data_IF_902422659962
#
_entry.id   IF_902422659962
#
_cell.length_a   1.000
_cell.length_b   1.000
_cell.length_c   1.000
_cell.angle_alpha   90.00
_cell.angle_beta   90.00
_cell.angle_gamma   90.00
#
_symmetry.space_group_name_H-M   'P 1'
#
loop_
_entity.id
_entity.type
_entity.pdbx_description
1 polymer ?
#
# COMPACT_ATOMS: atom_id res chain seq x y z
N UNK A 1 12.11 9.92 -25.10
CA UNK A 1 11.54 9.18 -23.61
C UNK A 1 11.31 10.22 -22.85
N UNK A 2 10.51 10.03 -21.93
CA UNK A 2 10.11 10.88 -21.09
C UNK A 2 10.69 10.41 -19.94
N UNK A 3 11.29 11.00 -18.68
CA UNK A 3 12.62 10.46 -17.47
C UNK A 3 11.79 9.66 -16.79
N UNK A 4 10.08 10.34 -16.33
CA UNK A 4 9.06 9.73 -15.44
C UNK A 4 7.90 9.61 -16.13
N UNK A 5 7.49 8.13 -15.96
CA UNK A 5 6.05 7.91 -15.96
C UNK A 5 5.49 8.15 -14.98
N UNK A 6 3.82 8.58 -14.63
CA UNK A 6 3.39 8.68 -13.40
C UNK A 6 1.90 7.80 -14.12
N UNK A 7 1.35 6.57 -13.21
CA UNK A 7 0.37 6.24 -13.30
C UNK A 7 -0.64 6.09 -12.14
N UNK A 8 -1.82 6.42 -12.71
CA UNK A 8 -2.35 7.24 -12.34
C UNK A 8 -3.85 5.91 -12.47
N UNK A 9 -4.38 4.69 -11.89
CA UNK A 9 -5.60 3.66 -12.08
C UNK A 9 -6.82 5.12 -11.78
N UNK A 10 -8.02 4.93 -11.96
CA UNK A 10 -8.67 6.00 -11.90
C UNK A 10 -10.56 5.10 -12.07
N UNK A 11 -11.43 5.06 -10.86
CA UNK A 11 -12.21 4.69 -11.08
C UNK A 11 -13.23 5.52 -9.99
N UNK A 12 -14.61 5.95 -10.41
CA UNK A 12 -15.95 6.73 -9.72
C UNK A 12 -14.94 7.90 -8.92
N UNK A 13 -13.96 8.51 -9.34
CA UNK A 13 -13.48 9.70 -9.00
C UNK A 13 -13.28 10.74 -9.55
N UNK A 14 -13.78 11.39 -10.04
CA UNK A 14 -13.86 12.22 -10.74
C UNK A 14 -13.99 14.09 -10.20
N UNK A 15 -14.04 14.02 -9.03
CA UNK A 15 -13.38 15.24 -8.23
C UNK A 15 -12.32 15.16 -7.89
N UNK A 16 -11.34 14.36 -7.83
CA UNK A 16 -10.09 14.95 -7.24
C UNK A 16 -8.93 15.03 -8.38
N UNK A 17 -9.73 13.59 -9.14
CA UNK A 17 -8.55 13.66 -10.11
C UNK A 17 -7.85 14.80 -11.02
N UNK A 18 -8.91 15.87 -11.09
CA UNK A 18 -7.70 17.14 -11.67
C UNK A 18 -6.68 17.14 -10.92
N UNK A 19 -7.12 17.99 -9.49
CA UNK A 19 -6.25 17.70 -8.55
C UNK A 19 -4.68 17.26 -8.53
N UNK A 20 -5.22 15.75 -9.08
CA UNK A 20 -4.16 14.67 -8.71
C UNK A 20 -3.20 15.24 -10.21
N UNK A 21 -3.63 15.59 -11.49
CA UNK A 21 -3.02 15.26 -12.53
C UNK A 21 -2.62 16.81 -12.29
N UNK A 22 -3.03 17.54 -11.97
CA UNK A 22 -2.22 18.99 -12.05
C UNK A 22 -1.21 19.15 -10.70
N UNK A 23 -0.72 18.38 -10.00
CA UNK A 23 -0.05 18.92 -9.05
C UNK A 23 1.29 18.36 -9.69
N UNK A 24 1.04 17.14 -10.86
CA UNK A 24 2.16 16.70 -11.73
C UNK A 24 2.46 17.54 -12.75
N UNK A 25 1.60 17.79 -13.79
CA UNK A 25 1.22 18.67 -14.62
C UNK A 25 1.81 20.09 -14.90
N UNK A 26 1.73 20.51 -13.66
CA UNK A 26 2.13 22.11 -13.54
C UNK A 26 3.13 22.65 -12.63
N UNK A 27 3.85 21.18 -12.60
CA UNK A 27 5.22 21.56 -11.97
C UNK A 27 6.15 22.07 -13.37
N UNK A 28 7.16 23.09 -13.23
CA UNK A 28 8.28 23.03 -13.78
C UNK A 28 8.58 22.40 -14.64
N UNK A 29 9.17 21.03 -14.17
CA UNK A 29 9.49 20.03 -14.68
C UNK A 29 8.84 19.65 -16.13
N UNK A 30 9.57 19.02 -16.99
CA UNK A 30 8.34 18.73 -18.30
C UNK A 30 8.49 17.62 -18.98
N UNK A 31 9.95 16.89 -18.55
CA UNK A 31 10.12 15.42 -19.47
C UNK A 31 9.51 14.33 -18.63
N UNK A 32 7.97 14.36 -17.96
CA UNK A 32 7.23 13.07 -17.61
C UNK A 32 6.07 12.93 -18.37
N UNK A 33 5.60 11.45 -18.65
CA UNK A 33 3.94 11.46 -19.14
C UNK A 33 3.23 11.38 -17.66
N UNK A 34 2.08 11.33 -17.92
CA UNK A 34 0.92 11.09 -17.10
C UNK A 34 -0.10 10.04 -17.81
N UNK A 35 -0.20 9.07 -16.93
CA UNK A 35 -1.41 7.95 -17.65
C UNK A 35 -1.91 7.49 -17.17
N UNK A 36 -3.60 7.73 -17.16
CA UNK A 36 -4.54 7.70 -16.36
C UNK A 36 -5.50 6.51 -17.19
N UNK A 37 -5.78 5.44 -16.54
CA UNK A 37 -6.26 3.94 -16.59
C UNK A 37 -7.90 4.47 -15.78
N UNK A 38 -8.79 4.66 -16.87
CA UNK A 38 -10.14 4.52 -16.32
C UNK A 38 -10.34 3.24 -15.72
N UNK A 39 -10.48 2.38 -15.20
CA UNK A 39 -11.10 1.04 -14.99
C UNK A 39 -12.80 1.15 -15.31
N UNK A 40 -13.52 1.57 -16.33
CA UNK A 40 -14.61 1.80 -16.65
C UNK A 40 -16.13 2.38 -15.56
N UNK A 41 -15.21 3.16 -15.33
CA UNK A 41 -15.87 3.83 -14.05
C UNK A 41 -17.59 4.72 -15.01
N UNK A 42 -18.28 4.56 -14.04
CA UNK A 42 -20.39 5.08 -13.84
C UNK A 42 -20.05 6.54 -14.23
N UNK A 43 -19.53 6.98 -13.13
CA UNK A 43 -19.44 8.46 -12.88
C UNK A 43 -18.41 9.54 -13.93
N UNK A 44 -18.47 10.63 -14.11
CA UNK A 44 -18.11 11.52 -14.76
C UNK A 44 -16.61 11.56 -14.86
N UNK A 45 -16.21 10.41 -14.38
CA UNK A 45 -14.67 10.71 -14.11
C UNK A 45 -13.81 10.03 -15.48
N UNK A 46 -14.27 9.47 -16.63
CA UNK A 46 -13.99 9.30 -17.71
C UNK A 46 -13.89 9.95 -18.77
N UNK A 47 -15.10 11.36 -18.63
CA UNK A 47 -15.43 13.15 -18.71
C UNK A 47 -14.18 13.88 -18.57
N UNK A 48 -13.67 13.69 -17.61
CA UNK A 48 -13.08 14.25 -16.29
C UNK A 48 -10.85 14.00 -17.46
N UNK A 49 -11.22 12.56 -17.16
CA UNK A 49 -10.24 12.50 -17.73
C UNK A 49 -9.77 12.85 -19.16
N UNK A 50 -10.57 12.73 -20.28
CA UNK A 50 -10.36 12.72 -21.24
C UNK A 50 -10.44 14.01 -21.47
N UNK A 51 -10.75 14.93 -20.89
CA UNK A 51 -10.72 16.60 -21.04
C UNK A 51 -9.16 16.93 -20.47
N UNK A 52 -8.56 16.24 -19.34
CA UNK A 52 -7.16 16.44 -18.94
C UNK A 52 -6.51 16.09 -19.83
N UNK A 53 -6.33 14.86 -21.01
CA UNK A 53 -5.57 14.52 -22.22
C UNK A 53 -5.77 15.36 -23.02
N UNK A 54 -6.72 15.77 -23.53
CA UNK A 54 -7.21 17.31 -24.22
C UNK A 54 -5.85 18.17 -23.42
N UNK A 55 -6.46 18.63 -22.72
CA UNK A 55 -5.74 19.74 -21.97
C UNK A 55 -4.13 20.15 -22.55
N UNK A 56 -3.72 18.82 -22.01
CA UNK A 56 -1.70 18.41 -21.66
C UNK A 56 -1.40 17.49 -22.27
N UNK A 57 -1.05 17.89 -23.81
CA UNK A 57 -0.49 16.39 -25.05
C UNK A 57 0.79 15.60 -23.55
N UNK A 58 1.44 15.81 -22.49
CA UNK A 58 1.47 14.90 -21.38
C UNK A 58 0.90 14.10 -20.89
N UNK A 59 -0.60 14.01 -20.53
CA UNK A 59 -1.54 13.20 -20.23
C UNK A 59 -1.84 11.71 -21.14
N UNK A 60 -2.36 10.87 -20.91
CA UNK A 60 -2.66 9.73 -21.60
C UNK A 60 -3.68 8.96 -20.96
N UNK A 61 -4.92 9.07 -21.58
CA UNK A 61 -5.90 8.31 -21.19
C UNK A 61 -6.26 6.75 -21.75
N UNK A 62 -6.03 5.94 -20.83
CA UNK A 62 -6.99 3.92 -21.37
C UNK A 62 -7.55 3.79 -20.55
N UNK A 63 -8.86 3.55 -21.22
CA UNK A 63 -10.24 3.04 -20.35
C UNK A 63 -10.30 1.56 -20.96
N UNK A 64 -10.55 0.97 -19.44
CA UNK A 64 -11.39 -0.39 -19.58
C UNK A 64 -12.52 -1.00 -19.94
N UNK A 65 -12.81 -1.99 -20.79
CA UNK A 65 -13.82 -2.30 -21.17
C UNK A 65 -14.84 -2.76 -19.90
N UNK A 66 -14.30 -2.96 -18.43
CA UNK A 66 -15.27 -3.44 -17.61
C UNK A 66 -14.22 -3.02 -16.80
N UNK A 67 -14.78 -3.01 -14.82
CA UNK A 67 -14.12 -3.14 -13.81
C UNK A 67 -13.12 -4.38 -13.60
N UNK A 68 -12.16 -4.13 -14.07
CA UNK A 68 -11.06 -5.07 -13.75
C UNK A 68 -10.05 -5.05 -12.42
N UNK A 69 -9.96 -3.63 -11.71
CA UNK A 69 -9.37 -3.61 -10.31
C UNK A 69 -8.31 -2.99 -10.46
N UNK A 70 -7.84 -2.18 -9.50
CA UNK A 70 -6.20 -1.30 -9.38
C UNK A 70 -5.57 -2.08 -9.64
N UNK A 71 -5.10 -3.34 -9.01
CA UNK A 71 -4.08 -4.44 -10.33
C UNK A 71 -3.98 -4.59 -11.90
N UNK A 72 -5.26 -4.26 -12.44
CA UNK A 72 -5.75 -4.60 -13.44
C UNK A 72 -5.14 -2.95 -14.24
N UNK A 73 -5.20 -2.13 -13.44
CA UNK A 73 -4.98 -0.92 -14.32
C UNK A 73 -4.15 0.04 -13.48
N UNK A 74 -3.22 -0.36 -12.80
CA UNK A 74 -1.66 -0.27 -12.34
C UNK A 74 -0.87 -1.02 -13.43
N UNK A 75 -1.28 -2.30 -13.39
CA UNK A 75 -0.51 -3.74 -14.65
C UNK A 75 -0.75 -2.57 -16.27
N UNK A 76 -1.72 -2.45 -16.51
CA UNK A 76 -2.04 -1.44 -18.27
C UNK A 76 -1.02 -0.30 -18.20
N UNK A 77 -1.45 0.59 -17.39
CA UNK A 77 -0.78 1.81 -16.97
C UNK A 77 1.01 1.86 -17.00
N UNK A 78 1.57 0.87 -16.05
CA UNK A 78 3.00 0.21 -16.39
C UNK A 78 3.31 -0.13 -17.60
N UNK A 79 2.88 -1.38 -17.92
CA UNK A 79 3.39 -1.84 -19.22
C UNK A 79 3.23 -1.18 -20.68
N UNK A 80 2.28 0.21 -20.50
CA UNK A 80 2.25 0.85 -21.44
C UNK A 80 3.33 2.35 -21.31
N UNK A 81 4.08 2.61 -20.00
CA UNK A 81 4.53 3.24 -19.65
C UNK A 81 5.99 3.46 -20.84
N UNK A 82 6.85 4.35 -20.75
CA UNK A 82 7.93 4.80 -21.43
C UNK A 82 8.75 5.14 -20.95
N UNK A 83 8.69 5.93 -19.67
CA UNK A 83 9.65 6.51 -18.62
C UNK A 83 10.61 5.20 -18.09
N UNK A 84 12.33 6.03 -18.16
CA UNK A 84 13.22 5.55 -17.37
C UNK A 84 12.37 5.19 -16.46
N UNK A 85 11.99 6.44 -15.32
CA UNK A 85 11.33 5.59 -13.87
C UNK A 85 10.12 5.57 -13.89
N UNK A 86 9.12 5.07 -13.48
CA UNK A 86 7.59 4.94 -13.27
C UNK A 86 7.61 5.16 -11.38
N UNK A 87 6.72 5.55 -11.55
CA UNK A 87 5.95 6.22 -10.20
C UNK A 87 4.31 5.90 -10.71
N UNK A 88 3.63 5.23 -9.47
CA UNK A 88 2.73 4.86 -9.38
C UNK A 88 1.94 5.83 -8.15
N UNK A 89 0.70 6.48 -8.50
CA UNK A 89 -0.13 7.35 -7.90
C UNK A 89 -1.74 7.26 -7.93
N UNK A 90 -2.02 7.35 -6.69
CA UNK A 90 -3.83 7.08 -6.71
C UNK A 90 -4.05 8.25 -7.02
N UNK A 91 -5.69 8.77 -7.10
CA UNK A 91 -5.97 9.20 -8.44
C UNK A 91 -7.24 10.65 -7.12
N UNK A 92 -6.79 10.27 -6.24
CA UNK A 92 -7.24 10.89 -4.90
C UNK A 92 -5.86 11.74 -4.28
N UNK A 93 -4.61 12.08 -4.30
CA UNK A 93 -3.46 11.90 -3.70
C UNK A 93 -2.93 13.02 -4.65
N UNK A 94 -1.32 13.94 -4.06
CA UNK A 94 -0.74 14.96 -4.82
C UNK A 94 0.83 14.58 -4.49
N UNK A 95 1.06 15.66 -5.74
CA UNK A 95 2.68 15.46 -5.71
C UNK A 95 3.30 17.09 -4.99
N UNK A 96 3.96 17.25 -4.33
CA UNK A 96 4.48 18.37 -3.39
C UNK A 96 5.07 18.90 -4.48
N UNK A 97 4.99 20.45 -4.52
CA UNK A 97 5.21 21.31 -5.61
C UNK A 97 7.49 20.99 -5.70
N UNK A 98 7.59 21.17 -6.81
CA UNK A 98 9.07 20.76 -7.31
C UNK A 98 9.71 19.19 -6.93
N UNK A 99 8.86 18.13 -6.66
CA UNK A 99 9.25 17.03 -6.10
C UNK A 99 9.28 16.13 -7.32
N UNK A 100 9.09 16.62 -8.61
CA UNK A 100 9.22 15.81 -9.58
C UNK A 100 10.98 16.29 -9.95
N UNK A 101 11.58 17.10 -10.17
CA UNK A 101 12.57 17.53 -10.27
C UNK A 101 13.71 17.21 -9.30
N UNK A 102 13.36 17.41 -7.76
CA UNK A 102 14.30 16.33 -6.77
C UNK A 102 14.02 14.78 -7.41
N UNK A 103 13.14 14.35 -7.55
CA UNK A 103 13.08 12.36 -7.71
C UNK A 103 14.19 12.13 -8.85
N UNK A 104 13.73 12.86 -10.20
CA UNK A 104 14.46 12.72 -11.08
C UNK A 104 16.21 12.80 -11.07
N UNK A 105 16.71 14.06 -9.83
CA UNK A 105 18.03 14.74 -9.75
C UNK A 105 18.39 13.02 -9.09
N UNK A 106 18.13 12.40 -7.45
CA UNK A 106 17.92 12.02 -6.53
C UNK A 106 17.97 10.43 -7.43
N UNK A 107 17.32 10.25 -8.21
CA UNK A 107 17.13 8.96 -9.11
C UNK A 107 18.59 8.80 -10.38
N UNK A 108 18.64 9.82 -10.99
CA UNK A 108 19.64 9.88 -11.85
C UNK A 108 21.37 10.03 -10.70
N UNK A 109 21.72 10.00 -9.56
CA UNK A 109 22.63 10.34 -8.89
C UNK A 109 22.82 8.83 -8.17
N UNK A 110 22.20 8.20 -8.03
CA UNK A 110 21.93 6.77 -7.15
C UNK A 110 21.02 5.83 -7.84
N UNK A 111 21.90 4.98 -8.49
CA UNK A 111 21.27 4.07 -9.03
C UNK A 111 20.61 2.65 -8.17
N UNK A 112 19.37 2.87 -8.50
CA UNK A 112 18.53 1.61 -8.00
C UNK A 112 17.26 1.47 -8.51
N UNK A 113 16.67 0.21 -8.17
CA UNK A 113 15.41 -0.80 -8.47
C UNK A 113 14.16 0.15 -7.74
N UNK A 114 14.38 1.05 -6.66
CA UNK A 114 13.33 1.04 -5.99
C UNK A 114 13.58 2.49 -4.90
N UNK A 115 13.15 3.75 -4.87
CA UNK A 115 13.18 4.78 -4.10
C UNK A 115 11.94 4.91 -3.54
N UNK A 116 12.04 5.00 -2.34
CA UNK A 116 11.10 4.93 -1.24
C UNK A 116 11.07 6.29 -0.05
N UNK A 117 10.49 6.87 -0.42
CA UNK A 117 10.34 8.63 -0.20
C UNK A 117 9.23 8.78 0.94
N UNK A 118 9.58 9.77 1.80
CA UNK A 118 8.31 10.16 2.60
C UNK A 118 7.03 10.40 2.00
N UNK A 119 5.77 11.19 3.10
CA UNK A 119 4.78 11.59 2.52
C UNK A 119 4.86 12.49 3.86
N UNK A 120 3.83 13.33 3.31
CA UNK A 120 3.29 14.55 3.94
C UNK A 120 1.29 14.07 4.00
N UNK A 121 0.93 13.44 5.29
CA UNK A 121 -0.34 13.68 5.15
C UNK A 121 -1.12 14.58 5.71
N UNK A 122 -2.41 14.81 4.57
CA UNK A 122 -3.19 15.79 4.46
C UNK A 122 -4.45 15.45 5.19
N UNK A 123 -4.79 15.96 6.09
CA UNK A 123 -6.20 15.11 6.80
C UNK A 123 -7.46 15.90 6.28
N UNK A 124 -8.77 15.08 5.71
CA UNK A 124 -9.91 15.91 4.83
C UNK A 124 -10.73 15.96 5.86
N UNK A 125 -10.65 15.50 7.58
CA UNK A 125 -11.57 15.67 8.40
C UNK A 125 -10.75 15.58 9.84
N UNK A 126 -11.92 15.90 10.60
CA UNK A 126 -11.39 15.32 12.26
C UNK A 126 -10.70 13.89 12.29
N UNK A 127 -11.38 12.96 12.27
CA UNK A 127 -10.71 11.92 12.20
C UNK A 127 -9.80 11.54 11.44
N UNK A 128 -9.35 11.81 10.21
CA UNK A 128 -8.37 11.94 9.62
C UNK A 128 -6.89 12.64 10.25
N UNK A 129 -7.54 13.96 11.06
CA UNK A 129 -6.52 14.97 11.63
C UNK A 129 -6.24 14.09 12.87
N UNK A 130 -6.65 13.34 13.82
CA UNK A 130 -6.42 12.34 14.88
C UNK A 130 -5.50 11.30 14.53
N UNK A 131 -5.67 10.67 13.07
CA UNK A 131 -4.92 9.39 12.76
C UNK A 131 -3.34 9.53 12.40
N UNK A 132 -3.39 11.18 11.57
CA UNK A 132 -2.65 11.53 10.64
C UNK A 132 -1.15 11.11 11.03
N UNK A 133 -1.18 11.64 12.40
CA UNK A 133 0.51 11.21 12.87
C UNK A 133 1.04 9.95 12.96
N UNK A 134 -0.07 8.98 13.07
CA UNK A 134 0.24 7.69 12.88
C UNK A 134 0.46 7.12 11.85
N UNK A 135 -0.17 7.84 10.74
CA UNK A 135 -0.17 7.34 8.82
C UNK A 135 1.31 7.82 8.67
N UNK A 136 1.80 9.25 9.20
CA UNK A 136 2.69 9.58 8.76
C UNK A 136 3.50 8.61 8.86
N UNK A 137 3.97 8.31 10.36
CA UNK A 137 4.84 6.88 10.79
C UNK A 137 4.96 6.04 10.09
N UNK A 138 4.11 5.47 10.11
CA UNK A 138 3.85 3.99 9.21
C UNK A 138 4.12 3.95 7.75
N UNK A 139 3.82 5.55 6.80
CA UNK A 139 3.99 5.40 5.49
C UNK A 139 5.36 6.32 5.65
N UNK A 140 6.24 6.31 6.33
CA UNK A 140 7.55 7.34 6.47
C UNK A 140 8.99 6.22 6.25
N UNK A 141 9.69 6.05 5.58
CA UNK A 141 10.37 4.85 5.25
C UNK A 141 11.55 4.89 6.29
N UNK A 142 12.57 4.09 6.92
CA UNK A 142 13.80 4.32 7.00
C UNK A 142 15.04 4.60 6.44
N UNK A 143 16.01 5.68 6.56
CA UNK A 143 17.03 6.00 5.96
C UNK A 143 17.99 4.30 5.97
N UNK A 144 18.29 3.99 4.63
CA UNK A 144 18.77 2.38 4.62
C UNK A 144 18.94 2.12 3.05
N UNK A 145 20.11 1.76 2.37
CA UNK A 145 20.12 0.88 1.32
C UNK A 145 20.23 -0.40 1.69
N UNK A 146 19.36 -1.08 1.25
CA UNK A 146 19.09 -2.70 1.11
C UNK A 146 19.29 -3.48 -0.31
N UNK A 147 19.89 -4.99 -0.32
CA UNK A 147 20.51 -5.27 -2.00
C UNK A 147 19.61 -6.54 -1.48
N UNK A 148 19.34 -6.97 -2.96
CA UNK A 148 18.90 -8.29 -3.23
C UNK A 148 17.87 -8.76 -2.20
N UNK A 149 18.65 -10.61 -1.90
CA UNK A 149 17.58 -10.92 -0.60
C UNK A 149 17.19 -10.40 0.59
N UNK A 150 17.71 -9.43 0.99
CA UNK A 150 17.81 -8.24 2.49
C UNK A 150 16.39 -7.74 2.25
N UNK A 151 15.87 -7.44 0.78
CA UNK A 151 15.18 -6.45 0.42
C UNK A 151 13.82 -6.78 0.58
N UNK A 152 13.16 -7.99 0.22
CA UNK A 152 11.73 -8.61 0.37
C UNK A 152 12.26 -9.57 1.98
N UNK A 153 13.41 -9.80 2.60
CA UNK A 153 13.37 -10.06 4.38
C UNK A 153 13.28 -8.85 5.08
N UNK A 154 13.53 -7.73 4.82
CA UNK A 154 13.44 -6.25 5.36
C UNK A 154 11.52 -5.74 5.10
N UNK A 155 11.11 -6.09 4.11
CA UNK A 155 9.79 -5.82 3.69
C UNK A 155 8.81 -6.02 4.95
N UNK A 156 8.82 -7.26 5.03
CA UNK A 156 7.50 -7.81 6.02
C UNK A 156 8.11 -7.90 7.42
N UNK A 157 9.11 -7.22 7.69
CA UNK A 157 9.71 -7.66 9.00
C UNK A 157 9.00 -6.87 10.08
N UNK A 158 7.87 -7.42 11.03
CA UNK A 158 7.45 -6.84 11.94
C UNK A 158 8.03 -5.32 12.63
N UNK A 159 9.22 -5.44 13.11
CA UNK A 159 10.12 -4.67 14.14
C UNK A 159 10.69 -3.43 13.26
N UNK A 160 11.12 -3.39 12.01
CA UNK A 160 11.85 -2.86 10.90
C UNK A 160 11.59 -3.00 9.57
N UNK A 161 9.96 -3.61 9.46
CA UNK A 161 9.55 -3.51 7.95
C UNK A 161 9.32 -1.86 7.37
N UNK A 162 8.89 -2.21 5.96
CA UNK A 162 8.40 -1.14 5.11
C UNK A 162 7.08 -1.48 5.27
N UNK A 163 6.41 -0.37 4.65
CA UNK A 163 5.05 -0.38 4.52
C UNK A 163 5.35 -0.67 3.04
N UNK A 164 4.14 -1.51 2.41
CA UNK A 164 3.62 -2.39 1.29
C UNK A 164 2.90 -2.09 -0.08
N UNK A 165 2.50 -0.21 0.44
CA UNK A 165 1.80 0.84 -0.36
C UNK A 165 2.48 0.65 -1.60
N UNK A 166 2.24 0.36 -2.90
CA UNK A 166 2.79 0.71 -3.83
C UNK A 166 3.18 2.85 -4.50
N UNK A 167 2.11 3.34 -4.11
CA UNK A 167 2.56 4.98 -4.18
C UNK A 167 3.63 5.30 -3.57
N UNK A 168 3.86 6.74 -3.24
CA UNK A 168 5.19 7.22 -2.39
C UNK A 168 6.56 6.47 -3.32
N UNK A 169 6.86 5.97 -4.08
CA UNK A 169 7.84 4.77 -4.64
C UNK A 169 8.13 5.52 -5.94
N UNK A 170 9.20 5.12 -6.14
CA UNK A 170 9.54 5.28 -7.52
C UNK A 170 10.96 4.21 -7.74
N UNK A 171 10.07 3.51 -9.23
CA UNK A 171 10.87 2.64 -9.47
C UNK A 171 11.26 3.03 -10.74
N UNK A 172 12.88 2.33 -11.04
CA UNK A 172 13.68 1.95 -12.28
C UNK A 172 12.49 1.65 -13.40
N UNK A 173 12.45 2.19 -14.54
CA UNK A 173 11.17 1.49 -15.56
C UNK A 173 11.14 0.22 -16.14
N UNK A 174 12.45 0.02 -16.57
CA UNK A 174 12.51 -1.56 -17.02
C UNK A 174 12.71 -2.53 -15.77
N UNK A 175 12.42 -2.01 -14.61
CA UNK A 175 12.10 -3.16 -13.50
C UNK A 175 10.75 -3.19 -13.64
N UNK A 176 10.22 -1.74 -13.24
CA UNK A 176 8.86 -2.07 -13.14
C UNK A 176 8.17 -2.79 -13.97
N UNK A 177 8.44 -2.61 -15.34
CA UNK A 177 7.55 -3.36 -16.58
C UNK A 177 8.03 -4.29 -16.03
N UNK A 178 8.87 -5.14 -15.85
CA UNK A 178 9.44 -6.72 -15.24
C UNK A 178 8.48 -6.99 -14.35
N UNK A 179 8.48 -6.50 -13.57
CA UNK A 179 7.48 -6.76 -12.57
C UNK A 179 6.16 -6.66 -12.72
N UNK A 180 5.79 -5.79 -12.75
CA UNK A 180 4.08 -5.70 -13.79
C UNK A 180 3.71 -7.05 -14.66
N UNK A 181 4.82 -7.56 -15.26
CA UNK A 181 4.59 -8.58 -16.55
C UNK A 181 4.62 -9.88 -15.65
N UNK A 182 4.96 -9.81 -14.80
CA UNK A 182 4.53 -10.83 -13.33
C UNK A 182 2.89 -10.98 -12.67
N UNK A 183 2.66 -9.55 -12.85
CA UNK A 183 1.37 -9.59 -11.99
C UNK A 183 0.32 -10.70 -12.90
N UNK A 184 -0.41 -11.28 -11.70
CA UNK A 184 -1.55 -12.09 -12.50
C UNK A 184 -2.66 -11.37 -13.27
N UNK A 185 -3.49 -11.98 -13.82
CA UNK A 185 -5.03 -11.13 -14.40
C UNK A 185 -6.23 -11.06 -13.69
N UNK A 186 -5.34 -11.93 -12.72
CA UNK A 186 -6.90 -12.01 -11.65
C UNK A 186 -7.19 -10.73 -10.90
N UNK A 187 -8.33 -10.22 -10.89
CA UNK A 187 -9.13 -9.06 -10.00
C UNK A 187 -8.40 -9.63 -8.69
N UNK A 188 -8.06 -8.67 -8.28
CA UNK A 188 -7.80 -8.61 -6.98
C UNK A 188 -8.21 -7.02 -6.02
N UNK A 189 -8.75 -6.63 -4.99
CA UNK A 189 -9.54 -5.68 -4.72
C UNK A 189 -9.38 -5.33 -3.12
N UNK A 190 -7.97 -4.46 -2.98
CA UNK A 190 -7.69 -4.43 -1.80
C UNK A 190 -6.42 -5.51 -1.39
N UNK A 191 -5.41 -5.05 -0.98
CA UNK A 191 -3.90 -6.08 -0.76
C UNK A 191 -3.05 -6.43 -2.15
N UNK A 192 -3.58 -5.51 -3.56
CA UNK A 192 -2.89 -5.20 -4.39
C UNK A 192 -1.58 -4.61 -4.23
N UNK A 193 -1.48 -4.05 -3.39
CA UNK A 193 0.05 -3.45 -3.12
C UNK A 193 0.98 -3.80 -2.22
N UNK A 194 0.36 -5.06 -1.34
CA UNK A 194 0.81 -6.19 -0.53
C UNK A 194 1.19 -6.79 -1.88
N UNK A 195 0.66 -7.72 -3.03
CA UNK A 195 1.14 -8.78 -3.80
C UNK A 195 1.94 -7.88 -4.77
N UNK A 196 2.07 -6.88 -5.28
CA UNK A 196 2.79 -6.33 -5.93
C UNK A 196 4.23 -5.84 -5.17
N UNK A 197 4.23 -5.46 -3.87
CA UNK A 197 5.03 -5.34 -3.04
C UNK A 197 5.98 -6.69 -2.76
N UNK A 198 5.56 -7.78 -2.55
CA UNK A 198 6.37 -9.07 -2.50
C UNK A 198 7.27 -9.08 -3.87
N UNK A 199 6.19 -9.15 -5.24
CA UNK A 199 6.93 -9.32 -6.20
C UNK A 199 8.48 -8.06 -6.38
N UNK A 200 7.60 -7.29 -6.02
CA UNK A 200 8.83 -5.79 -6.10
C UNK A 200 10.33 -6.08 -5.51
N UNK A 201 9.99 -6.69 -4.31
CA UNK A 201 10.96 -7.37 -3.20
C UNK A 201 11.74 -8.86 -3.10
N UNK A 202 10.77 -9.48 -4.05
CA UNK A 202 11.79 -10.08 -4.78
C UNK A 202 12.29 -10.56 -5.69
N UNK A 203 12.48 -9.18 -6.93
CA UNK A 203 12.99 -9.15 -7.90
C UNK A 203 13.91 -7.87 -7.81
N UNK A 204 13.86 -7.09 -7.02
CA UNK A 204 14.77 -5.86 -6.98
C UNK A 204 16.09 -5.99 -6.61
N UNK A 205 17.49 -5.56 -6.81
CA UNK A 205 18.45 -5.62 -6.75
C UNK A 205 19.36 -4.51 -5.43
N UNK A 206 18.09 -3.49 -5.60
CA UNK A 206 18.62 -2.32 -4.69
C UNK A 206 17.64 -1.71 -4.21
N UNK A 207 17.45 -0.99 -3.40
CA UNK A 207 15.82 -0.41 -2.28
C UNK A 207 16.82 0.55 -1.79
N UNK A 208 16.38 1.80 -2.07
CA UNK A 208 16.97 2.87 -1.18
C UNK A 208 15.45 3.49 -0.19
N UNK A 209 15.40 3.87 1.22
CA UNK A 209 15.19 4.28 1.68
C UNK A 209 15.09 6.30 1.66
N UNK A 210 14.19 7.16 2.30
CA UNK A 210 14.57 8.59 2.18
C UNK A 210 13.18 9.36 2.95
N UNK A 211 13.54 8.78 4.17
CA UNK A 211 12.31 9.68 5.21
C UNK A 211 12.44 10.87 5.33
N UNK A 212 13.56 11.71 4.86
CA UNK A 212 13.45 13.25 5.10
C UNK A 212 13.02 13.83 4.08
N UNK A 213 12.31 13.11 2.98
CA UNK A 213 11.74 13.51 1.40
C UNK A 213 10.61 13.61 1.21
N UNK A 214 9.42 14.13 2.15
CA UNK A 214 8.03 13.96 2.01
C UNK A 214 7.45 14.92 0.46
N UNK A 215 7.69 14.22 -0.81
CA UNK A 215 7.29 14.56 -2.00
C UNK A 215 5.92 13.83 -2.60
N UNK A 216 5.16 13.55 -1.67
CA UNK A 216 3.90 12.91 -1.64
C UNK A 216 3.26 13.51 -1.07
N UNK A 217 1.92 14.09 -1.10
CA UNK A 217 0.86 14.48 -0.19
C UNK A 217 -0.85 13.54 -0.34
N UNK A 218 -0.51 12.60 0.86
CA UNK A 218 -1.71 11.75 0.86
C UNK A 218 -2.58 12.07 1.87
N UNK A 219 -3.66 12.28 0.82
CA UNK A 219 -4.96 12.92 0.96
C UNK A 219 -5.81 11.88 2.38
N UNK A 220 -5.50 11.97 3.48
CA UNK A 220 -6.40 10.91 4.44
C UNK A 220 -7.68 11.25 4.39
N UNK A 221 -8.82 10.26 4.23
CA UNK A 221 -10.04 10.53 4.41
C UNK A 221 -10.40 10.84 3.03
N UNK A 222 -10.13 10.90 1.88
CA UNK A 222 -10.78 11.57 0.27
C UNK A 222 -11.01 9.64 0.16
N UNK A 223 -10.39 8.97 0.68
CA UNK A 223 -10.12 7.44 0.04
C UNK A 223 -11.39 6.68 0.80
N UNK A 224 -11.89 5.10 0.89
CA UNK A 224 -12.64 4.52 0.99
C UNK A 224 -12.20 3.66 2.62
N UNK A 225 -10.37 4.07 3.09
CA UNK A 225 -9.50 3.02 3.57
C UNK A 225 -9.61 3.63 5.08
N UNK A 226 -10.44 4.98 5.61
CA UNK A 226 -10.02 5.26 7.06
C UNK A 226 -11.51 6.05 7.30
N UNK A 227 -12.20 5.59 8.29
CA UNK A 227 -12.68 6.95 9.49
C UNK A 227 -14.54 5.73 9.09
N UNK A 228 -14.45 4.57 8.78
CA UNK A 228 -15.45 3.75 8.63
C UNK A 228 -15.80 2.74 9.57
N UNK A 229 -16.62 2.98 11.21
CA UNK A 229 -16.81 1.52 12.03
C UNK A 229 -17.07 0.42 10.70
N UNK A 230 -15.78 -0.53 11.58
CA UNK A 230 -16.34 -1.86 10.70
C UNK A 230 -17.33 -2.54 10.53
N UNK A 231 -17.98 -3.10 10.17
CA UNK A 231 -19.21 -4.30 10.27
C UNK A 231 -18.47 -5.74 10.19
N UNK A 232 -18.70 -6.62 10.72
CA UNK A 232 -18.49 -8.33 10.43
C UNK A 232 -18.58 -8.57 9.26
N UNK A 233 -19.38 -8.15 8.45
CA UNK A 233 -19.50 -8.37 6.39
C UNK A 233 -17.65 -7.48 5.76
N UNK A 234 -17.63 -6.32 6.97
CA UNK A 234 -16.68 -5.54 6.00
C UNK A 234 -15.16 -6.61 6.58
N UNK A 235 -14.99 -6.89 8.02
CA UNK A 235 -14.19 -8.25 8.51
C UNK A 235 -14.10 -8.97 7.45
N UNK A 236 -15.01 -9.85 7.20
CA UNK A 236 -15.23 -11.19 6.31
C UNK A 236 -14.49 -10.72 4.85
N UNK A 237 -14.75 -9.79 4.22
CA UNK A 237 -14.26 -9.32 3.18
C UNK A 237 -12.71 -8.92 3.14
N UNK A 238 -12.19 -8.50 4.26
CA UNK A 238 -10.99 -8.34 4.55
C UNK A 238 -10.41 -9.59 4.29
N UNK A 239 -10.23 -10.24 5.48
CA UNK A 239 -9.70 -11.74 5.28
C UNK A 239 -9.65 -12.19 4.29
N UNK A 240 -11.29 -12.53 3.39
CA UNK A 240 -11.45 -13.35 2.09
C UNK A 240 -10.19 -12.36 1.55
N UNK A 241 -9.80 -11.31 1.04
CA UNK A 241 -9.12 -10.78 0.27
C UNK A 241 -7.83 -10.75 0.37
N UNK A 242 -7.18 -10.72 1.67
CA UNK A 242 -5.97 -10.95 2.28
C UNK A 242 -5.66 -12.35 1.90
N UNK A 243 -6.74 -13.10 2.54
CA UNK A 243 -6.06 -14.65 1.93
C UNK A 243 -6.03 -15.05 0.35
N UNK A 244 -6.78 -14.27 -0.31
CA UNK A 244 -6.60 -14.03 -1.96
C UNK A 244 -5.46 -13.58 -2.44
N UNK A 245 -4.75 -12.64 -1.69
CA UNK A 245 -3.40 -12.27 -1.91
C UNK A 245 -2.35 -12.82 -1.61
N UNK A 246 -2.37 -13.52 -0.30
CA UNK A 246 -1.31 -14.27 -0.15
C UNK A 246 -1.42 -15.70 -0.93
N UNK A 247 -2.44 -16.00 -1.55
CA UNK A 247 -2.62 -17.15 -2.57
C UNK A 247 -1.89 -16.79 -3.46
N UNK A 248 -2.15 -15.94 -4.03
CA UNK A 248 -1.43 -15.08 -4.86
C UNK A 248 0.11 -15.17 -5.19
N UNK A 249 0.76 -14.88 -4.02
CA UNK A 249 1.96 -14.81 -3.68
C UNK A 249 2.86 -16.28 -3.65
N UNK A 250 2.08 -17.15 -3.11
CA UNK A 250 2.57 -17.94 -3.29
C UNK A 250 2.68 -18.76 -4.14
N UNK A 251 1.60 -18.66 -5.16
CA UNK A 251 1.58 -18.64 -6.83
C UNK A 251 2.38 -18.48 -7.07
N UNK A 252 2.97 -17.35 -7.15
CA UNK A 252 4.06 -16.28 -7.62
C UNK A 252 5.49 -16.99 -7.29
N UNK A 253 5.47 -17.36 -6.07
CA UNK A 253 6.64 -17.89 -5.51
C UNK A 253 7.13 -19.46 -6.02
N UNK A 254 6.31 -20.14 -6.27
CA UNK A 254 6.41 -21.49 -7.10
C UNK A 254 6.73 -21.61 -8.33
N UNK A 255 6.71 -20.59 -8.77
CA UNK A 255 7.02 -20.61 -10.35
C UNK A 255 8.40 -20.56 -11.08
N UNK A 256 8.72 -21.44 -12.28
CA UNK A 256 9.94 -22.20 -12.15
C UNK A 256 11.04 -20.99 -12.54
N UNK A 257 11.05 -20.04 -12.58
CA UNK A 257 11.82 -19.04 -13.14
C UNK A 257 12.22 -18.12 -11.85
N UNK A 258 11.20 -18.44 -10.67
CA UNK A 258 11.33 -17.48 -9.50
C UNK A 258 11.71 -18.20 -8.03
N UNK A 259 11.47 -19.57 -8.20
CA UNK A 259 11.43 -20.81 -6.65
C UNK A 259 13.17 -21.15 -6.90
N UNK A 260 13.77 -20.58 -7.85
CA UNK A 260 15.50 -20.94 -7.91
C UNK A 260 15.58 -19.21 -7.38
N UNK A 261 15.50 -18.45 -7.21
CA UNK A 261 15.80 -17.06 -6.75
C UNK A 261 15.90 -16.94 -5.06
N UNK A 262 16.00 -18.01 -4.46
CA UNK A 262 15.62 -18.36 -3.09
C UNK A 262 15.76 -19.32 -2.32
N UNK A 263 16.25 -19.59 -1.28
CA UNK A 263 15.94 -20.76 -0.54
C UNK A 263 15.34 -21.01 0.72
N UNK A 264 14.74 -19.19 1.45
CA UNK A 264 14.31 -19.24 2.17
C UNK A 264 12.50 -18.64 2.13
N UNK A 265 12.17 -19.30 1.15
CA UNK A 265 10.36 -19.02 0.07
C UNK A 265 9.67 -19.19 1.57
N UNK A 266 9.99 -20.44 2.41
CA UNK A 266 9.26 -20.87 3.57
C UNK A 266 8.98 -19.49 4.64
N UNK A 267 10.21 -19.30 5.25
CA UNK A 267 9.95 -18.11 6.24
C UNK A 267 9.59 -16.73 5.70
N UNK A 268 9.91 -16.60 4.41
CA UNK A 268 9.16 -15.33 3.46
C UNK A 268 7.64 -15.37 3.79
N UNK A 269 7.49 -16.42 3.08
CA UNK A 269 5.70 -16.54 2.92
C UNK A 269 5.26 -16.70 4.20
N UNK A 270 6.31 -17.28 5.54
CA UNK A 270 5.05 -16.69 6.98
C UNK A 270 5.10 -15.63 7.40
N UNK A 271 6.44 -14.75 6.99
CA UNK A 271 6.51 -13.02 6.77
C UNK A 271 4.75 -12.62 6.66
N UNK A 272 4.57 -12.83 5.31
CA UNK A 272 3.81 -12.11 4.68
C UNK A 272 2.24 -13.01 5.49
N UNK A 273 2.28 -13.97 5.50
CA UNK A 273 1.04 -14.87 6.45
C UNK A 273 0.90 -13.85 7.35
N UNK A 274 2.16 -13.74 8.55
CA UNK A 274 1.79 -12.98 9.99
C UNK A 274 1.21 -11.52 9.51
N UNK A 275 2.27 -11.24 8.72
CA UNK A 275 1.30 -9.38 8.13
C UNK A 275 -0.20 -9.21 8.13
N UNK A 276 -0.33 -10.14 7.25
CA UNK A 276 -1.58 -10.42 6.95
C UNK A 276 -2.90 -10.32 8.21
N UNK A 277 -2.76 -11.70 8.96
CA UNK A 277 -3.21 -11.92 9.97
C UNK A 277 -3.26 -10.75 10.96
N UNK A 278 -2.14 -10.62 11.61
CA UNK A 278 -1.47 -9.12 12.14
C UNK A 278 -2.28 -7.86 12.17
N UNK A 279 -2.25 -7.56 10.73
CA UNK A 279 -3.36 -6.67 9.84
C UNK A 279 -4.93 -6.98 10.39
N UNK A 280 -5.50 -8.07 10.19
CA UNK A 280 -6.84 -8.46 10.38
C UNK A 280 -7.40 -8.33 11.79
N UNK A 281 -6.06 -8.84 12.39
CA UNK A 281 -6.88 -9.02 13.91
C UNK A 281 -6.55 -7.81 14.85
N UNK A 282 -5.82 -6.62 14.29
CA UNK A 282 -5.59 -5.36 14.92
C UNK A 282 -6.91 -4.71 14.05
N UNK A 283 -7.15 -4.51 13.32
CA UNK A 283 -8.61 -4.18 12.47
C UNK A 283 -9.68 -4.60 12.95
N UNK A 284 -9.72 -6.05 14.12
CA UNK A 284 -10.64 -6.48 14.42
C UNK A 284 -10.81 -6.17 15.62
N UNK A 285 -9.36 -5.55 16.17
CA UNK A 285 -9.97 -5.26 17.78
C UNK A 285 -9.83 -3.36 18.14
N UNK A 286 -9.13 -3.04 17.24
CA UNK A 286 -9.29 -1.61 17.35
C UNK A 286 -11.18 -0.72 16.77
N UNK A 287 -11.75 -1.81 15.46
CA UNK A 287 -12.46 -0.72 15.06
C UNK A 287 -13.68 -1.52 14.60
N UNK A 288 -13.40 -3.06 15.59
CA UNK A 288 -15.16 -4.05 15.37
C UNK A 288 -15.49 -3.72 16.82
N UNK A 289 -17.15 -3.06 16.60
CA UNK A 289 -17.70 -3.01 17.79
C UNK A 289 -17.73 -4.45 19.35
N UNK A 290 -17.53 -4.36 19.85
CA UNK A 290 -17.44 -5.19 21.09
C UNK A 290 -18.78 -6.50 21.05
N UNK A 291 -19.77 -6.30 20.35
CA UNK A 291 -21.16 -7.17 19.93
C UNK A 291 -20.71 -7.89 19.16
N UNK A 292 -19.74 -7.51 18.13
CA UNK A 292 -19.54 -8.08 16.94
C UNK A 292 -18.31 -8.99 16.70
N UNK A 293 -17.80 -8.59 17.98
CA UNK A 293 -15.90 -9.39 18.13
C UNK A 293 -15.77 -11.12 18.21
N UNK A 294 -16.79 -11.76 18.69
CA UNK A 294 -17.29 -12.89 18.27
C UNK A 294 -17.59 -13.52 17.21
N UNK A 295 -18.70 -12.89 16.29
CA UNK A 295 -18.58 -13.07 14.86
C UNK A 295 -17.69 -13.04 14.35
N UNK A 296 -17.02 -11.63 13.85
CA UNK A 296 -15.73 -11.06 13.44
C UNK A 296 -14.64 -12.41 13.22
N UNK A 297 -14.41 -12.53 14.54
CA UNK A 297 -13.25 -13.52 14.85
C UNK A 297 -13.89 -14.62 14.33
N UNK A 298 -14.60 -15.48 13.77
CA UNK A 298 -15.31 -16.36 13.26
C UNK A 298 -14.88 -16.52 11.36
N UNK A 299 -14.96 -15.14 11.43
CA UNK A 299 -15.26 -14.87 10.01
C UNK A 299 -13.31 -14.90 9.49
N UNK A 300 -12.60 -14.22 10.32
CA UNK A 300 -11.24 -14.39 9.94
C UNK A 300 -11.17 -16.11 10.29
N UNK A 301 -10.87 -17.07 11.22
CA UNK A 301 -10.76 -18.06 10.94
C UNK A 301 -11.31 -19.13 10.25
N UNK A 302 -12.23 -18.31 9.33
CA UNK A 302 -12.66 -18.93 8.23
C UNK A 302 -11.37 -19.40 6.98
N UNK A 303 -10.53 -18.41 7.18
CA UNK A 303 -10.34 -17.77 5.99
C UNK A 303 -8.63 -18.03 6.48
N UNK A 304 -7.97 -17.76 7.68
CA UNK A 304 -6.99 -17.80 8.39
C UNK A 304 -6.87 -19.36 9.55
N UNK A 305 -5.66 -20.04 9.31
CA UNK A 305 -5.36 -21.51 10.11
C UNK A 305 -5.56 -20.66 12.13
N UNK A 306 -5.69 -21.53 12.38
CA UNK A 306 -6.47 -21.15 13.75
C UNK A 306 -4.99 -20.97 15.13
N UNK A 307 -4.11 -21.67 14.62
CA UNK A 307 -3.12 -21.53 15.64
C UNK A 307 -2.21 -20.16 15.06
N UNK A 308 -2.44 -19.68 13.85
CA UNK A 308 -1.85 -18.16 13.51
C UNK A 308 -2.71 -17.12 14.63
N UNK A 309 -3.90 -17.12 14.39
CA UNK A 309 -5.20 -15.98 14.76
C UNK A 309 -4.43 -15.96 16.39
N UNK A 310 -4.74 -17.77 16.85
CA UNK A 310 -4.55 -17.96 18.36
C UNK A 310 -2.92 -16.80 18.78
N UNK A 311 -2.03 -17.04 17.87
CA UNK A 311 -0.53 -16.36 18.28
C UNK A 311 -0.96 -15.43 18.38
N UNK A 312 -1.84 -14.49 17.40
CA UNK A 312 -1.85 -13.05 17.88
C UNK A 312 -3.02 -12.78 18.99
N UNK A 313 -4.03 -13.41 19.79
CA UNK A 313 -4.99 -12.77 20.74
C UNK A 313 -3.58 -13.12 21.77
N UNK A 314 -2.70 -14.53 21.39
CA UNK A 314 -1.81 -14.55 22.87
C UNK A 314 -0.70 -13.06 22.69
N UNK A 315 -0.89 -12.34 21.86
CA UNK A 315 -0.26 -11.21 21.97
C UNK A 315 -0.55 -10.16 22.70
N UNK A 316 -2.37 -10.17 22.06
CA UNK A 316 -2.76 -9.03 22.87
C UNK A 316 -2.75 -8.68 24.73
N UNK A 317 -3.19 -9.71 24.84
CA UNK A 317 -3.02 -10.56 26.54
C UNK A 317 -2.05 -10.36 26.97
N UNK A 318 -0.22 -10.59 26.42
CA UNK A 318 1.00 -9.81 26.83
C UNK A 318 1.23 -9.07 27.22
N UNK A 319 0.58 -8.18 25.74
CA UNK A 319 1.00 -6.88 25.72
C UNK A 319 -0.20 -5.64 26.50
N UNK A 320 -1.40 -5.97 26.83
CA UNK A 320 -1.95 -5.71 27.99
C UNK A 320 -1.25 -6.19 29.12
N UNK A 321 -1.27 -7.22 29.44
CA UNK A 321 -0.85 -7.90 30.71
C UNK A 321 0.34 -6.72 31.31
N UNK A 322 1.25 -6.65 30.46
CA UNK A 322 2.47 -6.20 30.26
C UNK A 322 2.26 -4.65 30.64
N UNK A 323 1.62 -3.85 29.92
CA UNK A 323 1.54 -2.19 29.88
C UNK A 323 0.69 -2.58 31.23
N UNK A 324 -0.57 -3.31 32.33
CA UNK A 324 -0.95 -2.94 33.23
C UNK A 324 0.13 -3.39 34.14
N UNK A 325 1.22 -3.83 34.24
CA UNK A 325 2.14 -4.33 35.50
C UNK A 325 3.69 -3.44 35.43
N UNK A 326 4.04 -2.54 33.98
CA UNK A 326 4.43 -1.57 34.57
C UNK A 326 4.15 -0.21 34.45
N UNK A 327 2.38 -0.07 34.39
CA UNK A 327 2.05 1.30 34.83
C UNK A 327 2.28 2.07 35.91
N UNK A 328 3.17 3.39 36.35
CA UNK A 328 3.44 4.03 37.57
C UNK A 328 1.62 4.15 38.66
N UNK A 329 0.95 3.75 37.88
CA UNK A 329 -0.04 3.98 38.10
C UNK A 329 -1.08 3.13 38.50
N UNK A 330 -1.05 1.66 38.64
CA UNK A 330 -2.03 0.95 38.46
C UNK A 330 -3.54 1.31 38.91
N UNK A 331 -3.99 2.19 39.18
CA UNK A 331 -4.86 2.42 39.50
C UNK A 331 -5.91 3.41 38.81
N UNK A 332 -4.93 3.91 37.36
CA UNK A 332 -5.30 5.01 36.47
C UNK A 332 -6.42 3.80 35.69
N UNK A 333 -7.69 4.44 35.30
CA UNK A 333 -8.42 4.53 34.38
C UNK A 333 -8.02 3.25 33.36
N UNK A 334 -7.09 3.62 32.29
CA UNK A 334 -5.80 2.87 31.30
C UNK A 334 -5.39 1.51 32.05
N UNK A 335 -4.81 1.63 32.90
CA UNK A 335 -4.32 0.57 33.88
C UNK A 335 -5.69 -0.24 33.73
N UNK A 336 -6.23 0.23 34.17
CA UNK A 336 -7.90 -0.56 34.83
C UNK A 336 -7.97 -1.53 33.48
N UNK A 337 -8.07 -0.21 32.61
CA UNK A 337 -8.86 -0.92 31.12
C UNK A 337 -7.77 -1.62 30.05
N UNK A 338 -6.78 -1.68 30.65
CA UNK A 338 -5.89 -2.54 30.14
C UNK A 338 -5.28 -4.13 30.71
N UNK A 339 -5.66 -4.30 32.05
CA UNK A 339 -6.41 -5.53 32.95
C UNK A 339 -7.17 -6.02 32.26
N UNK A 340 -8.57 -5.24 32.22
CA UNK A 340 -9.76 -5.77 31.72
C UNK A 340 -9.43 -6.68 30.37
N UNK A 341 -8.39 -5.96 29.29
CA UNK A 341 -8.69 -6.74 27.92
C UNK A 341 -8.01 -7.37 28.15
N UNK A 342 -6.66 -7.69 28.98
CA UNK A 342 -5.97 -8.67 29.37
C UNK A 342 -6.49 -10.00 29.71
N UNK A 343 -7.86 -9.76 30.29
CA UNK A 343 -8.72 -11.04 30.62
C UNK A 343 -9.48 -11.19 29.68
N UNK A 344 -9.81 -10.56 28.81
CA UNK A 344 -10.63 -10.67 27.89
C UNK A 344 -10.57 -11.88 26.75
N UNK A 345 -9.65 -12.00 26.43
CA UNK A 345 -8.61 -13.19 25.38
C UNK A 345 -8.26 -14.34 26.08
#
# INVERSE_FOLDING_TARGET
>A
MPQLSIVIPAFNNSRYLPDCVHSVTHQHFRDVEVIIVDDCSTDDTYEVASQLEHEDSRVRLIQHDKNSGTLASRKTGVLASQGQFVMLMDQDDELADGALQKLIDFGNANPADIYHFGVQVVAANKSAQDAAAGMTSFLTPCARTLHDADILKAQFNTDNGFDWHVHHKMYRGDFARTAYSYAADQRLVLSDDLYMSFIFGTLASTYIGIPDSPWYLYHLGRGDTLGTQLTVQSISTMAQRDAQAFSMVGDFAKRDNILPLRNDWHDRLDDVRNRLIEHAMNEWQDNLPSSDKSEGLQNILTHWQADAVCGELYRYIRDYAYAYLVADNRSSDVAINNRKLANQY
#
